data_IF_551998860911
#
_entry.id   IF_551998860911
#
_cell.length_a   1.000
_cell.length_b   1.000
_cell.length_c   1.000
_cell.angle_alpha   90.00
_cell.angle_beta   90.00
_cell.angle_gamma   90.00
#
_symmetry.space_group_name_H-M   'P 1'
#
loop_
_entity.id
_entity.type
_entity.pdbx_description
1 polymer ?
#
# COMPACT_ATOMS: atom_id res chain seq x y z
N UNK A 1 -1.38 28.93 -5.75
CA UNK A 1 -1.82 28.19 -4.91
C UNK A 1 -1.48 26.83 -5.88
N UNK A 2 -0.68 25.62 -5.00
CA UNK A 2 -0.27 25.06 -5.65
C UNK A 2 -1.38 23.80 -5.71
N UNK A 3 -0.93 23.23 -6.51
CA UNK A 3 -2.02 22.31 -7.06
C UNK A 3 -1.76 20.87 -6.72
N UNK A 4 -2.75 20.44 -4.96
CA UNK A 4 -2.04 19.06 -4.63
C UNK A 4 -2.07 18.14 -5.40
N UNK A 5 -1.37 16.65 -5.56
CA UNK A 5 -1.05 16.04 -6.25
C UNK A 5 -2.23 14.91 -6.19
N UNK A 6 -2.35 14.81 -7.63
CA UNK A 6 -3.83 14.00 -8.60
C UNK A 6 -3.62 12.77 -7.18
N UNK A 7 -4.97 12.35 -6.90
CA UNK A 7 -5.34 11.32 -5.89
C UNK A 7 -5.64 10.09 -6.67
N UNK A 8 -4.50 9.42 -6.83
CA UNK A 8 -3.95 8.23 -7.80
C UNK A 8 -5.36 7.00 -6.86
N UNK A 9 -6.00 6.91 -7.06
CA UNK A 9 -7.37 5.94 -7.03
C UNK A 9 -7.14 4.74 -7.55
N UNK A 10 -6.00 4.05 -6.73
CA UNK A 10 -5.63 2.69 -7.31
C UNK A 10 -7.41 1.77 -7.03
N UNK A 11 -7.89 1.32 -7.87
CA UNK A 11 -8.92 0.54 -8.17
C UNK A 11 -8.35 -1.06 -8.05
N UNK A 12 -7.82 -0.97 -6.74
CA UNK A 12 -7.92 -2.46 -6.46
C UNK A 12 -8.87 -3.34 -5.87
N UNK A 13 -8.82 -4.45 -7.40
CA UNK A 13 -9.85 -4.87 -7.25
C UNK A 13 -9.64 -6.79 -6.29
N UNK A 14 -9.93 -6.57 -5.34
CA UNK A 14 -9.96 -7.70 -4.30
C UNK A 14 -11.29 -8.68 -4.17
N UNK A 15 -11.02 -9.91 -4.37
CA UNK A 15 -11.83 -10.84 -4.41
C UNK A 15 -12.69 -11.03 -2.92
N UNK A 16 -14.11 -10.94 -3.30
CA UNK A 16 -14.96 -11.07 -2.40
C UNK A 16 -14.56 -12.28 -1.33
N UNK A 17 -14.16 -13.54 -1.84
CA UNK A 17 -13.95 -14.70 -0.86
C UNK A 17 -12.75 -13.98 0.07
N UNK A 18 -11.79 -13.82 -0.44
CA UNK A 18 -10.64 -12.79 0.39
C UNK A 18 -10.93 -11.98 1.24
N UNK A 19 -12.05 -10.69 1.32
CA UNK A 19 -12.34 -10.29 1.88
C UNK A 19 -13.02 -10.75 2.96
N UNK A 20 -14.19 -12.02 2.97
CA UNK A 20 -14.65 -12.68 3.99
C UNK A 20 -13.72 -13.49 4.46
N UNK A 21 -12.60 -14.13 4.31
CA UNK A 21 -11.68 -14.96 4.89
C UNK A 21 -10.70 -13.78 5.69
N UNK A 22 -10.68 -12.50 5.09
CA UNK A 22 -9.90 -11.56 6.14
C UNK A 22 -10.60 -10.87 7.34
N UNK A 23 -11.85 -10.78 6.84
CA UNK A 23 -13.11 -10.27 8.06
C UNK A 23 -13.11 -11.47 9.19
N UNK A 24 -12.91 -12.80 8.79
CA UNK A 24 -12.58 -13.67 9.52
C UNK A 24 -11.62 -14.03 10.33
N UNK A 25 -10.32 -13.50 9.97
CA UNK A 25 -9.26 -13.43 10.14
C UNK A 25 -9.28 -12.05 11.50
N UNK A 26 -9.45 -10.78 11.10
CA UNK A 26 -9.89 -9.61 12.00
C UNK A 26 -10.70 -10.30 13.16
N UNK A 27 -11.64 -10.68 12.88
CA UNK A 27 -12.67 -10.91 14.41
C UNK A 27 -12.27 -12.07 15.51
N UNK A 28 -11.58 -13.18 14.46
CA UNK A 28 -10.69 -14.21 15.60
C UNK A 28 -9.60 -13.25 16.29
N UNK A 29 -8.64 -12.78 16.01
CA UNK A 29 -7.82 -11.62 16.41
C UNK A 29 -8.05 -10.25 17.28
N UNK A 30 -9.04 -10.50 17.14
CA UNK A 30 -9.97 -8.93 17.90
C UNK A 30 -9.28 -7.57 17.06
N UNK A 31 -9.32 -7.55 15.78
CA UNK A 31 -8.47 -6.35 15.19
C UNK A 31 -10.05 -6.25 14.34
N UNK A 32 -9.39 -4.99 13.93
CA UNK A 32 -10.26 -3.98 13.28
C UNK A 32 -10.03 -4.30 11.86
N UNK A 33 -11.07 -4.62 10.80
CA UNK A 33 -10.62 -5.09 9.71
C UNK A 33 -10.46 -3.60 8.25
N UNK A 34 -11.00 -2.90 8.82
CA UNK A 34 -10.91 -1.46 8.18
C UNK A 34 -9.61 -0.77 8.42
N UNK A 35 -8.96 -0.61 9.68
CA UNK A 35 -7.67 -0.29 10.47
C UNK A 35 -7.02 -0.90 9.66
N UNK A 36 -6.91 -2.64 9.38
CA UNK A 36 -5.62 -3.26 8.85
C UNK A 36 -5.39 -3.10 7.61
N UNK A 37 -6.78 -2.70 6.53
CA UNK A 37 -6.73 -2.70 5.27
C UNK A 37 -5.72 -1.14 5.23
N UNK A 38 -5.89 -0.02 6.06
CA UNK A 38 -5.44 1.04 5.97
C UNK A 38 -4.08 0.81 6.29
N UNK A 39 -3.50 0.20 7.32
CA UNK A 39 -2.38 -0.16 7.78
C UNK A 39 -1.50 -0.96 6.45
N UNK A 40 -1.74 -2.29 5.93
CA UNK A 40 -1.14 -2.89 5.23
C UNK A 40 -1.29 -1.77 3.62
N UNK A 41 -2.06 -0.74 3.53
CA UNK A 41 -1.95 -0.01 2.52
C UNK A 41 -1.05 0.86 2.52
N UNK A 42 -1.06 1.16 3.51
CA UNK A 42 0.24 2.30 4.07
C UNK A 42 2.01 1.68 3.94
N UNK A 43 1.57 0.41 4.52
CA UNK A 43 3.08 -0.27 4.31
C UNK A 43 3.58 -0.62 3.14
N UNK A 44 2.42 -0.91 1.96
CA UNK A 44 2.95 -1.38 0.85
C UNK A 44 3.01 0.12 -0.08
N UNK A 45 2.49 1.07 -0.04
CA UNK A 45 2.72 2.49 -0.44
C UNK A 45 4.44 3.03 0.13
N UNK A 46 4.68 2.67 1.34
CA UNK A 46 6.07 3.27 2.00
C UNK A 46 7.04 2.65 1.35
N UNK A 47 6.72 0.95 1.40
CA UNK A 47 7.66 -0.51 0.78
C UNK A 47 7.94 0.55 -0.98
N UNK A 48 7.44 0.00 -1.79
CA UNK A 48 6.82 1.06 -2.95
C UNK A 48 7.63 2.31 -3.32
N UNK A 49 7.56 3.37 -2.27
CA UNK A 49 8.67 4.52 -2.60
C UNK A 49 10.12 4.24 -1.99
N UNK A 50 10.20 3.48 -0.76
CA UNK A 50 11.55 3.36 -0.64
C UNK A 50 12.11 2.07 -1.78
N UNK A 51 11.57 1.41 -2.44
CA UNK A 51 12.15 0.25 -3.74
C UNK A 51 12.32 1.63 -4.57
N UNK A 52 11.47 2.54 -4.58
CA UNK A 52 11.54 3.59 -6.19
C UNK A 52 13.08 4.13 -5.43
N UNK A 53 13.29 4.90 -4.58
CA UNK A 53 14.12 5.68 -4.04
C UNK A 53 15.53 4.94 -4.23
N UNK A 54 15.54 3.75 -4.00
CA UNK A 54 16.64 2.85 -3.98
C UNK A 54 17.23 2.74 -5.16
N UNK A 55 16.54 2.55 -6.25
CA UNK A 55 16.61 1.75 -7.77
C UNK A 55 17.10 3.26 -8.28
N UNK A 56 16.20 4.56 -8.44
CA UNK A 56 17.07 5.95 -8.57
C UNK A 56 18.39 5.85 -7.91
N UNK A 57 18.51 5.84 -6.66
CA UNK A 57 20.35 5.98 -6.54
C UNK A 57 21.24 4.76 -7.01
N UNK A 58 20.25 3.98 -7.52
CA UNK A 58 21.29 2.91 -7.75
C UNK A 58 21.44 3.30 -9.40
N UNK A 59 20.87 3.79 -10.22
CA UNK A 59 20.46 3.80 -11.70
C UNK A 59 21.46 5.18 -11.66
N UNK A 60 21.48 6.38 -10.48
CA UNK A 60 22.16 7.78 -10.84
C UNK A 60 23.80 7.30 -10.42
N UNK A 61 23.84 6.00 -9.62
CA UNK A 61 25.69 5.99 -9.51
C UNK A 61 26.05 5.00 -10.47
N UNK A 62 25.34 4.14 -11.63
CA UNK A 62 25.82 3.16 -12.35
C UNK A 62 26.32 4.45 -13.98
N UNK A 63 25.65 6.22 -13.81
CA UNK A 63 25.37 6.68 -14.61
C UNK A 63 26.75 7.42 -14.45
N UNK A 64 27.49 7.66 -13.25
CA UNK A 64 28.61 8.74 -12.91
C UNK A 64 29.72 7.56 -13.39
#
# INVERSE_FOLDING_TARGET
>A
MPRGPPKSQFNIRISKELLERYREYCERHGLDPHGQIVIFMKRIVDAEYDFQDKLWDALRAEAE
#
